data_IF_151953809679
#
_entry.id   IF_151953809679
#
_cell.length_a   1.000
_cell.length_b   1.000
_cell.length_c   1.000
_cell.angle_alpha   90.00
_cell.angle_beta   90.00
_cell.angle_gamma   90.00
#
_symmetry.space_group_name_H-M   'P 1'
#
loop_
_entity.id
_entity.type
_entity.pdbx_description
1 polymer ?
#
# COMPACT_ATOMS: atom_id res chain seq x y z
N UNK A 1 -5.12 -9.64 -6.23
CA UNK A 1 -4.92 -10.75 -5.55
C UNK A 1 -4.50 -10.31 -3.79
N UNK A 2 -5.14 -10.48 -2.98
CA UNK A 2 -5.19 -10.44 -1.56
C UNK A 2 -3.64 -11.37 -0.82
N UNK A 3 -2.46 -10.41 -1.00
CA UNK A 3 -1.47 -10.88 0.16
C UNK A 3 -1.24 -11.43 1.35
N UNK A 4 -1.11 -12.10 2.11
CA UNK A 4 -1.30 -11.86 3.75
C UNK A 4 0.01 -11.30 4.27
N UNK A 5 1.74 -10.84 3.59
CA UNK A 5 2.28 -9.87 3.66
C UNK A 5 2.60 -9.03 2.48
N UNK A 6 2.53 -7.65 2.99
CA UNK A 6 2.97 -6.42 2.32
C UNK A 6 4.22 -5.91 2.66
N UNK A 7 4.58 -4.99 1.41
CA UNK A 7 6.26 -4.12 1.89
C UNK A 7 5.35 -3.36 2.36
N UNK A 8 6.54 -2.90 3.35
CA UNK A 8 5.55 -1.54 4.34
C UNK A 8 7.02 -0.53 4.05
N UNK A 9 8.17 -0.95 4.19
CA UNK A 9 8.59 0.10 3.48
C UNK A 9 10.42 -0.68 3.55
N UNK A 10 11.92 0.05 3.29
CA UNK A 10 13.35 -0.05 3.29
C UNK A 10 13.75 0.47 4.02
N UNK A 11 14.72 0.07 4.69
CA UNK A 11 16.09 -0.04 5.40
C UNK A 11 16.72 1.01 4.81
N UNK A 12 17.27 2.04 5.00
CA UNK A 12 17.76 3.13 4.12
C UNK A 12 19.05 3.46 4.81
N UNK A 13 18.97 3.29 6.03
CA UNK A 13 20.39 3.39 6.98
C UNK A 13 20.36 3.39 8.35
N UNK A 14 20.98 4.40 8.91
CA UNK A 14 21.01 4.06 10.43
C UNK A 14 21.20 5.70 11.52
N UNK A 15 20.62 5.60 12.51
CA UNK A 15 20.08 6.77 12.96
C UNK A 15 20.57 6.75 14.71
N UNK A 16 21.79 7.56 15.12
CA UNK A 16 22.71 7.11 16.25
C UNK A 16 23.44 6.07 16.11
N UNK A 17 23.36 5.51 17.46
CA UNK A 17 24.90 4.46 17.99
C UNK A 17 23.73 3.45 18.85
N UNK A 18 23.05 3.08 18.99
CA UNK A 18 22.18 2.31 19.63
C UNK A 18 21.56 1.17 19.00
N UNK A 19 21.61 1.32 17.12
CA UNK A 19 20.76 0.20 16.56
C UNK A 19 19.70 0.53 16.12
N UNK A 20 19.37 2.02 16.62
CA UNK A 20 18.03 2.63 15.30
C UNK A 20 18.46 2.84 14.05
N UNK A 21 17.10 2.69 13.32
CA UNK A 21 17.14 2.63 11.76
C UNK A 21 16.63 3.12 11.14
N UNK A 22 16.62 4.13 10.22
CA UNK A 22 16.18 4.94 9.09
C UNK A 22 15.00 4.16 8.35
N UNK A 23 13.99 4.15 8.16
CA UNK A 23 13.01 3.10 7.37
C UNK A 23 12.32 4.38 6.40
N UNK A 24 12.28 4.06 4.90
CA UNK A 24 11.43 4.58 4.32
C UNK A 24 10.25 3.94 4.05
N UNK A 25 9.02 4.53 4.30
CA UNK A 25 8.12 3.95 4.28
C UNK A 25 7.33 3.90 2.66
N UNK A 26 6.58 2.98 3.01
CA UNK A 26 6.37 2.40 0.95
C UNK A 26 4.73 2.34 1.52
N UNK A 27 4.19 2.87 2.37
CA UNK A 27 3.00 3.24 2.90
C UNK A 27 2.59 4.59 2.98
N UNK A 28 1.40 5.15 3.52
CA UNK A 28 1.05 6.34 3.70
C UNK A 28 1.49 7.64 4.22
N UNK A 29 2.29 6.75 5.48
CA UNK A 29 2.79 8.03 6.42
C UNK A 29 3.79 6.83 7.35
N UNK A 30 4.97 7.68 7.65
CA UNK A 30 5.78 7.27 8.86
C UNK A 30 4.87 6.43 10.09
N UNK A 31 3.61 6.93 10.69
CA UNK A 31 2.65 6.66 11.47
C UNK A 31 2.19 5.63 11.28
N UNK A 32 1.80 4.77 9.86
CA UNK A 32 1.48 3.97 9.95
C UNK A 32 2.66 2.52 10.36
N UNK A 33 3.67 2.50 10.10
CA UNK A 33 4.29 1.79 10.22
C UNK A 33 4.15 1.40 12.19
N UNK A 34 4.12 2.85 12.58
CA UNK A 34 4.33 2.38 14.18
C UNK A 34 3.03 1.44 15.04
N UNK A 35 2.08 1.29 13.98
CA UNK A 35 1.11 0.12 14.52
C UNK A 35 1.49 -1.24 14.91
N UNK A 36 2.77 -1.74 13.89
CA UNK A 36 3.35 -3.12 14.33
C UNK A 36 3.91 -3.52 15.39
N UNK A 37 3.95 -4.41 15.69
CA UNK A 37 4.92 -4.99 16.78
C UNK A 37 5.73 -6.04 16.18
N UNK A 38 5.28 -6.71 15.29
CA UNK A 38 5.99 -7.74 14.43
C UNK A 38 6.15 -7.60 12.93
N UNK A 39 7.09 -7.36 12.22
CA UNK A 39 7.62 -7.30 11.00
C UNK A 39 8.41 -8.24 10.65
N UNK A 40 8.71 -8.72 9.01
CA UNK A 40 8.75 -9.49 8.56
C UNK A 40 10.21 -9.01 7.31
N UNK A 41 11.27 -9.62 7.24
CA UNK A 41 12.39 -9.26 6.14
C UNK A 41 12.00 -10.54 4.64
N UNK A 42 10.78 -11.13 4.95
CA UNK A 42 10.40 -11.41 3.77
C UNK A 42 8.82 -11.94 3.27
N UNK A 43 8.89 -11.95 1.93
CA UNK A 43 6.96 -12.29 1.76
C UNK A 43 6.19 -13.17 2.32
N UNK A 44 7.28 -14.37 2.74
CA UNK A 44 6.26 -15.67 3.49
C UNK A 44 6.43 -15.25 4.86
N UNK A 45 6.73 -14.28 5.71
CA UNK A 45 6.34 -13.98 6.75
C UNK A 45 7.56 -15.02 7.70
N UNK A 46 8.19 -15.68 7.08
CA UNK A 46 9.30 -16.53 7.88
C UNK A 46 10.13 -16.46 8.82
N UNK A 47 10.91 -15.08 8.43
CA UNK A 47 11.89 -14.43 9.02
C UNK A 47 11.44 -12.82 10.06
N UNK A 48 10.49 -13.10 10.82
CA UNK A 48 9.89 -12.36 11.87
C UNK A 48 10.75 -11.71 12.17
N UNK A 49 10.59 -10.79 12.81
CA UNK A 49 11.45 -9.22 13.90
C UNK A 49 10.49 -8.77 14.82
N UNK A 50 10.71 -8.93 16.21
CA UNK A 50 9.83 -7.53 17.58
C UNK A 50 10.32 -6.27 16.90
N UNK A 51 9.25 -5.11 17.13
CA UNK A 51 9.69 -3.84 16.63
C UNK A 51 9.17 -4.06 18.42
N UNK A 52 10.92 -2.86 18.55
CA UNK A 52 11.14 -2.23 20.11
C UNK A 52 10.18 -0.75 20.39
N UNK A 53 10.57 -0.08 19.08
CA UNK A 53 10.12 1.28 19.24
C UNK A 53 10.04 1.06 17.94
N UNK A 54 9.03 2.20 17.39
CA UNK A 54 8.94 2.82 15.96
C UNK A 54 8.55 4.11 16.26
N UNK A 55 9.02 5.15 15.58
CA UNK A 55 8.95 6.39 15.86
C UNK A 55 8.56 7.35 14.49
N UNK A 56 8.20 8.53 14.10
CA UNK A 56 7.82 9.04 12.68
C UNK A 56 9.08 10.01 13.58
N UNK A 57 10.24 10.95 11.83
CA UNK A 57 11.21 11.51 12.05
C UNK A 57 10.91 12.33 10.87
N UNK A 58 10.22 13.53 10.80
CA UNK A 58 10.13 13.96 8.90
C UNK A 58 9.64 12.95 8.05
N UNK A 59 9.82 12.37 6.99
CA UNK A 59 9.77 11.83 6.32
C UNK A 59 9.73 10.15 6.29
N UNK A 60 10.60 9.93 7.01
CA UNK A 60 11.03 8.68 7.62
C UNK A 60 10.70 8.02 8.88
N UNK A 61 10.47 6.49 9.51
CA UNK A 61 10.21 6.01 10.52
C UNK A 61 11.55 5.75 11.32
N UNK A 62 11.96 5.95 12.19
CA UNK A 62 12.98 5.39 12.88
C UNK A 62 12.36 4.22 13.75
N UNK A 63 13.68 3.13 13.49
CA UNK A 63 12.52 1.99 13.80
C UNK A 63 14.10 1.08 14.53
N UNK A 64 13.47 0.99 16.12
CA UNK A 64 14.10 0.11 17.54
C UNK A 64 14.30 -1.51 17.03
N UNK A 65 14.74 -2.27 16.34
CA UNK A 65 14.29 -3.94 16.43
C UNK A 65 15.30 -5.04 17.35
N UNK A 66 14.62 -6.13 17.54
CA UNK A 66 14.62 -6.65 18.95
C UNK A 66 16.01 -7.53 18.26
N UNK A 67 17.22 -7.34 18.88
CA UNK A 67 18.71 -8.15 18.66
C UNK A 67 19.62 -6.93 17.69
N UNK A 68 19.06 -6.01 17.43
CA UNK A 68 19.92 -4.77 16.96
C UNK A 68 20.09 -3.45 17.48
N UNK A 69 21.28 -3.99 18.47
CA UNK A 69 21.51 -2.78 19.40
C UNK A 69 22.87 -1.78 19.46
N UNK A 70 23.73 -2.28 18.41
CA UNK A 70 24.92 -1.09 17.39
C UNK A 70 24.53 -1.05 15.85
N UNK A 71 25.15 -0.27 15.50
CA UNK A 71 25.20 0.70 14.29
C UNK A 71 25.97 -0.47 13.40
N UNK A 72 27.17 -1.23 13.66
CA UNK A 72 27.32 -2.54 12.69
C UNK A 72 25.90 -3.26 12.56
N UNK A 73 25.34 -3.61 13.54
CA UNK A 73 24.13 -4.53 13.63
C UNK A 73 23.27 -4.19 12.08
N UNK A 74 22.95 -2.86 12.70
CA UNK A 74 21.79 -1.93 12.00
C UNK A 74 22.30 -1.31 10.87
N UNK A 75 23.18 -1.18 10.22
CA UNK A 75 23.99 -1.18 8.99
C UNK A 75 24.24 -2.19 8.06
N UNK A 76 24.31 -3.58 8.51
CA UNK A 76 23.69 -4.64 7.89
C UNK A 76 22.40 -4.80 7.21
N UNK A 77 21.34 -4.50 7.81
CA UNK A 77 20.47 -4.11 8.03
C UNK A 77 20.03 -3.68 6.21
N UNK A 78 21.15 -2.53 6.02
CA UNK A 78 20.93 -1.48 4.58
C UNK A 78 20.04 -2.32 4.03
N UNK A 79 18.62 -1.46 2.81
CA UNK A 79 18.75 -1.48 1.94
C UNK A 79 17.65 -2.60 1.82
N UNK A 80 17.18 -3.63 3.06
CA UNK A 80 16.79 -4.62 3.50
C UNK A 80 15.34 -4.20 3.47
N UNK A 81 13.98 -4.72 2.59
CA UNK A 81 12.75 -4.50 2.36
C UNK A 81 11.87 -5.28 3.82
N UNK A 82 11.16 -4.29 4.44
CA UNK A 82 10.23 -5.08 5.43
C UNK A 82 8.68 -5.38 5.09
N UNK A 83 8.51 -6.24 5.60
CA UNK A 83 7.13 -6.56 5.20
C UNK A 83 5.93 -6.30 6.42
N UNK A 84 4.58 -6.60 6.18
CA UNK A 84 3.88 -6.69 7.51
C UNK A 84 2.97 -7.89 6.83
N UNK A 85 2.11 -8.09 8.44
CA UNK A 85 0.93 -9.20 7.81
C UNK A 85 -0.21 -8.36 7.79
N UNK A 86 -0.67 -8.50 6.87
CA UNK A 86 -1.77 -7.96 6.54
C UNK A 86 -3.20 -7.88 7.53
N UNK A 87 -3.31 -9.01 8.06
CA UNK A 87 -4.38 -9.03 9.43
C UNK A 87 -3.53 -8.39 10.56
N UNK A 88 -2.38 -7.58 10.71
CA UNK A 88 -2.25 -6.82 11.81
C UNK A 88 -2.50 -5.61 11.59
N UNK A 89 -2.94 -5.01 10.41
CA UNK A 89 -2.78 -3.33 9.82
C UNK A 89 -4.55 -3.12 10.49
N UNK A 90 -4.41 -2.17 11.09
CA UNK A 90 -5.95 -1.25 10.92
C UNK A 90 -5.61 0.14 10.33
N UNK A 91 -6.57 -0.37 9.39
CA UNK A 91 -6.69 0.84 8.24
C UNK A 91 -8.06 1.70 7.98
N UNK A 92 -8.12 3.03 8.05
CA UNK A 92 -9.52 3.37 8.05
C UNK A 92 -10.88 2.62 7.20
N UNK A 93 -11.60 3.27 7.53
CA UNK A 93 -12.58 2.37 6.81
C UNK A 93 -12.96 3.24 5.42
N UNK A 94 -12.74 2.35 4.18
CA UNK A 94 -13.01 2.38 2.89
C UNK A 94 -11.67 3.08 2.41
N UNK A 95 -10.33 3.29 3.28
CA UNK A 95 -9.34 2.94 2.93
C UNK A 95 -8.63 1.24 2.37
N UNK A 96 -7.97 1.30 1.11
CA UNK A 96 -7.41 -0.06 0.87
C UNK A 96 -5.66 -0.08 -0.14
N UNK A 97 -5.43 -1.06 0.49
CA UNK A 97 -3.71 -1.09 0.04
C UNK A 97 -3.61 -0.87 -1.50
N UNK A 98 -3.11 -0.42 -1.93
CA UNK A 98 -2.86 -0.01 -3.42
C UNK A 98 -2.20 -1.59 -4.10
N UNK A 99 -1.22 -1.97 -3.64
CA UNK A 99 -0.94 -3.18 -3.90
C UNK A 99 -2.64 -4.79 -4.14
N UNK A 100 -3.13 -4.16 -3.43
CA UNK A 100 -4.20 -4.98 -3.79
C UNK A 100 -5.51 -4.47 -4.58
N UNK A 101 -5.54 -3.32 -4.67
CA UNK A 101 -6.27 -2.95 -5.62
C UNK A 101 -5.44 -3.08 -7.37
N UNK A 102 -4.44 -3.19 -7.57
CA UNK A 102 -4.15 -3.07 -8.62
C UNK A 102 -4.46 -4.60 -9.04
N UNK A 103 -4.90 -4.33 -10.40
CA UNK A 103 -5.06 -5.95 -10.85
C UNK A 103 -6.36 -6.23 -10.92
N UNK A 104 -7.05 -5.70 -10.36
CA UNK A 104 -9.08 -5.69 -9.92
C UNK A 104 -9.49 -5.50 -11.27
N UNK A 105 -10.45 -6.06 -11.86
CA UNK A 105 -11.09 -5.89 -12.67
C UNK A 105 -12.48 -4.57 -12.55
N UNK A 106 -12.22 -3.76 -13.23
CA UNK A 106 -13.66 -2.01 -12.66
C UNK A 106 -14.12 -2.74 -14.18
N UNK A 107 -15.86 -3.27 -13.43
CA UNK A 107 -17.14 -3.13 -14.01
C UNK A 107 -17.70 -1.55 -13.43
N UNK A 108 -19.04 -2.23 -14.41
CA UNK A 108 -19.99 -1.02 -14.31
C UNK A 108 -21.07 -1.59 -12.74
N UNK A 109 -21.41 -0.77 -12.01
CA UNK A 109 -22.35 -0.79 -10.66
C UNK A 109 -23.62 -1.54 -11.15
N UNK A 110 -24.32 -0.98 -11.65
CA UNK A 110 -25.44 -1.13 -12.46
C UNK A 110 -25.71 -2.29 -13.79
N UNK A 111 -24.62 -2.54 -14.12
CA UNK A 111 -23.94 -3.53 -15.41
C UNK A 111 -23.26 -4.27 -15.24
N UNK A 112 -22.78 -5.27 -14.41
CA UNK A 112 -21.49 -5.74 -14.08
C UNK A 112 -20.63 -6.49 -15.32
N UNK A 113 -21.71 -6.97 -16.40
CA UNK A 113 -21.24 -7.51 -18.01
C UNK A 113 -20.16 -6.16 -18.81
N UNK A 114 -20.36 -4.89 -18.13
CA UNK A 114 -19.87 -3.90 -18.78
C UNK A 114 -18.26 -3.91 -17.75
N UNK A 115 -17.12 -4.08 -18.87
CA UNK A 115 -16.21 -3.66 -17.90
C UNK A 115 -15.28 -2.31 -18.63
N UNK A 116 -14.78 -1.86 -17.59
CA UNK A 116 -14.56 -0.24 -18.01
C UNK A 116 -13.11 -0.56 -18.00
N UNK A 117 -12.10 -1.70 -17.70
CA UNK A 117 -10.47 -2.29 -17.66
C UNK A 117 -10.10 -2.59 -16.36
N UNK A 118 -8.68 -2.21 -16.21
CA UNK A 118 -8.38 -3.05 -14.81
C UNK A 118 -7.58 -1.83 -14.72
N UNK A 119 -7.19 -1.44 -13.11
CA UNK A 119 -6.80 -0.67 -12.33
C UNK A 119 -5.40 -0.96 -12.37
N UNK A 120 -4.50 -0.34 -13.17
CA UNK A 120 -2.77 -0.23 -13.15
C UNK A 120 -2.50 0.38 -11.87
N UNK A 121 -2.77 1.27 -11.40
CA UNK A 121 -2.24 2.58 -10.51
C UNK A 121 -2.95 3.15 -9.75
N UNK A 122 -2.66 3.83 -8.59
CA UNK A 122 -3.34 4.83 -7.95
C UNK A 122 -2.04 6.07 -7.68
N UNK A 123 -2.73 7.09 -8.37
CA UNK A 123 -2.40 8.44 -8.01
C UNK A 123 -2.96 9.26 -6.65
N UNK A 124 -1.88 9.33 -5.36
CA UNK A 124 -2.45 10.19 -4.16
C UNK A 124 -2.01 11.84 -4.41
N UNK A 125 -3.20 12.33 -4.32
CA UNK A 125 -3.31 13.86 -5.27
C UNK A 125 -3.54 14.93 -3.72
N UNK A 126 -3.71 14.38 -2.36
CA UNK A 126 -4.03 15.20 -1.29
C UNK A 126 -5.24 16.02 -0.82
N UNK A 127 -5.92 16.01 -1.89
CA UNK A 127 -7.66 16.15 -2.04
C UNK A 127 -8.41 14.71 -2.27
N UNK A 128 -8.40 14.11 -3.51
CA UNK A 128 -8.66 12.77 -4.03
C UNK A 128 -8.05 11.78 -4.09
N UNK A 129 -7.86 10.48 -3.94
CA UNK A 129 -7.16 9.89 -5.20
C UNK A 129 -7.23 9.51 -6.47
N UNK A 130 -6.60 9.18 -7.40
CA UNK A 130 -6.73 9.38 -8.76
C UNK A 130 -6.18 7.54 -9.39
N UNK A 131 -7.43 6.91 -9.90
CA UNK A 131 -7.32 5.26 -10.13
C UNK A 131 -7.34 5.36 -11.51
N UNK A 132 -6.19 4.78 -11.84
CA UNK A 132 -5.71 4.76 -13.44
C UNK A 132 -5.87 3.43 -13.88
N UNK A 133 -6.67 3.26 -15.10
CA UNK A 133 -7.82 2.21 -15.14
C UNK A 133 -7.10 1.91 -16.88
N UNK A 134 -6.44 0.95 -17.26
CA UNK A 134 -6.13 0.51 -18.69
C UNK A 134 -7.36 -0.74 -19.18
N UNK A 135 -7.90 -0.15 -20.19
CA UNK A 135 -8.15 -0.62 -21.39
C UNK A 135 -7.90 -0.84 -22.47
N UNK A 136 -7.58 -2.15 -23.29
CA UNK A 136 -7.54 -2.13 -24.41
C UNK A 136 -5.74 -0.94 -25.40
N UNK A 137 -4.78 -0.57 -24.38
CA UNK A 137 -3.72 0.11 -24.72
C UNK A 137 -4.12 1.45 -24.09
N UNK A 138 -5.23 1.77 -24.09
CA UNK A 138 -5.88 3.37 -23.34
C UNK A 138 -5.82 2.98 -21.68
N UNK A 139 -5.83 4.19 -21.31
CA UNK A 139 -5.53 4.60 -19.77
C UNK A 139 -6.67 5.84 -19.76
N UNK A 140 -7.48 5.47 -18.81
CA UNK A 140 -8.54 6.24 -17.98
C UNK A 140 -8.20 6.57 -16.42
N UNK A 141 -8.69 7.82 -16.13
CA UNK A 141 -8.50 8.56 -14.92
C UNK A 141 -9.69 8.67 -14.04
N UNK A 142 -10.09 8.15 -13.26
CA UNK A 142 -11.26 8.54 -12.42
C UNK A 142 -10.76 8.79 -11.25
N UNK A 143 -11.48 9.61 -10.49
CA UNK A 143 -11.58 9.90 -8.67
C UNK A 143 -12.42 8.80 -8.07
N UNK A 144 -11.15 8.66 -7.27
CA UNK A 144 -11.82 8.09 -5.85
C UNK A 144 -12.78 8.60 -4.90
N UNK A 145 -13.78 8.78 -5.69
CA UNK A 145 -14.87 9.21 -4.42
C UNK A 145 -16.07 8.72 -4.60
N UNK A 146 -16.96 8.51 -3.36
CA UNK A 146 -18.00 8.01 -3.05
C UNK A 146 -18.94 8.09 -4.25
N UNK A 147 -19.43 9.15 -4.98
CA UNK A 147 -19.84 8.98 -5.89
C UNK A 147 -19.82 8.38 -7.38
N UNK A 148 -18.74 7.63 -7.06
CA UNK A 148 -17.84 7.22 -8.51
C UNK A 148 -17.54 5.67 -8.40
N UNK A 149 -17.05 5.13 -7.00
CA UNK A 149 -16.59 4.31 -6.57
C UNK A 149 -17.91 3.44 -5.57
N UNK A 150 -18.87 2.80 -6.01
CA UNK A 150 -19.86 1.93 -5.51
C UNK A 150 -19.19 1.25 -4.08
N UNK A 151 -18.22 0.25 -4.63
CA UNK A 151 -18.05 -0.72 -3.86
C UNK A 151 -16.92 -1.33 -4.29
N UNK A 152 -16.00 -1.81 -3.55
CA UNK A 152 -14.42 -2.44 -3.70
C UNK A 152 -14.61 -3.62 -3.14
N UNK A 153 -14.17 -4.87 -3.93
CA UNK A 153 -13.92 -6.07 -3.53
C UNK A 153 -12.79 -6.72 -3.67
N UNK A 154 -11.65 -7.13 -2.90
CA UNK A 154 -10.06 -6.69 -3.26
C UNK A 154 -10.10 -8.49 -3.19
N UNK A 155 -10.84 -8.99 -2.57
CA UNK A 155 -10.94 -10.64 -2.86
C UNK A 155 -11.38 -11.03 -4.18
N UNK A 156 -12.70 -10.83 -5.21
CA UNK A 156 -12.88 -11.34 -6.13
C UNK A 156 -11.79 -11.06 -7.02
N UNK A 157 -11.21 -9.64 -6.48
CA UNK A 157 -10.70 -8.63 -7.35
C UNK A 157 -11.73 -8.07 -8.62
N UNK A 158 -12.87 -7.85 -7.71
CA UNK A 158 -13.75 -6.65 -8.69
C UNK A 158 -14.20 -5.17 -8.25
N UNK A 159 -14.25 -4.15 -8.66
CA UNK A 159 -14.16 -2.93 -8.60
C UNK A 159 -15.61 -2.72 -8.69
N UNK A 160 -16.75 -1.82 -8.40
CA UNK A 160 -17.93 -1.85 -9.03
C UNK A 160 -18.10 0.00 -8.97
N UNK A 161 -18.07 0.76 -10.11
CA UNK A 161 -18.05 2.25 -10.29
C UNK A 161 -19.45 2.69 -11.38
N UNK A 162 -19.81 3.94 -10.86
CA UNK A 162 -20.44 4.76 -12.09
C UNK A 162 -19.89 5.81 -12.27
N UNK A 163 -19.09 5.88 -13.57
CA UNK A 163 -18.25 6.84 -13.68
C UNK A 163 -18.82 8.20 -14.24
N UNK A 164 -18.08 9.24 -13.91
CA UNK A 164 -18.36 10.82 -14.48
C UNK A 164 -18.81 10.57 -16.23
N UNK A 165 -19.70 11.14 -16.62
CA UNK A 165 -20.07 11.50 -17.80
C UNK A 165 -18.69 11.92 -19.18
N UNK A 166 -18.56 11.58 -19.92
CA UNK A 166 -17.46 11.75 -20.51
C UNK A 166 -15.70 11.10 -20.43
N UNK A 167 -15.97 10.52 -19.16
CA UNK A 167 -14.33 9.78 -18.82
C UNK A 167 -13.98 8.35 -19.65
N UNK A 168 -15.14 7.63 -20.13
CA UNK A 168 -15.48 6.20 -21.02
C UNK A 168 -16.20 6.70 -22.45
N UNK A 169 -16.46 8.06 -22.91
CA UNK A 169 -17.50 7.99 -23.62
C UNK A 169 -16.88 8.09 -24.72
N UNK A 170 -15.33 7.97 -25.48
CA UNK A 170 -14.55 7.77 -26.30
C UNK A 170 -14.67 6.12 -26.80
N UNK A 171 -15.02 5.49 -26.86
CA UNK A 171 -15.51 3.84 -27.26
C UNK A 171 -16.42 3.67 -27.67
N UNK A 172 -17.16 5.21 -28.10
CA UNK A 172 -18.29 4.43 -29.34
C UNK A 172 -17.36 5.01 -30.81
#
# INVERSE_FOLDING_TARGET
MIKEYLEVGQIVGTHGVRGEMRVNPWCDSPEFIKQFKTLYFDKNGQKAVKVLACRPHGNVALLKLEGIDTVEAASALRNKVLYMKRSDAKISEGSYFIAELCDCTVVDADDETKVYGVLTDVSETGANDVWYIEKDGKEYLIPAIPDVVESVDVKSGVIKIRPLKGIFDDED
#
